data_IF_464588011919
#
_entry.id   IF_464588011919
#
_cell.length_a   1.000
_cell.length_b   1.000
_cell.length_c   1.000
_cell.angle_alpha   90.00
_cell.angle_beta   90.00
_cell.angle_gamma   90.00
#
_symmetry.space_group_name_H-M   'P 1'
#
loop_
_entity.id
_entity.type
_entity.pdbx_description
1 polymer ?
#
# COMPACT_ATOMS: atom_id res chain seq x y z
N UNK A 1 12.18 38.65 -16.03
CA UNK A 1 12.05 37.26 -17.06
C UNK A 1 11.49 36.36 -15.75
N UNK A 2 10.86 36.36 -14.88
CA UNK A 2 10.40 35.90 -13.61
C UNK A 2 9.72 35.14 -13.64
N UNK A 3 8.40 35.80 -13.66
CA UNK A 3 7.09 35.85 -13.54
C UNK A 3 6.27 34.19 -14.21
N UNK A 4 6.67 34.04 -15.21
CA UNK A 4 6.66 32.71 -15.81
C UNK A 4 6.93 31.34 -15.39
N UNK A 5 8.27 31.05 -15.07
CA UNK A 5 8.75 30.48 -14.40
C UNK A 5 8.08 29.87 -12.98
N UNK A 6 8.10 31.03 -12.10
CA UNK A 6 7.37 30.32 -11.03
C UNK A 6 5.68 29.79 -11.18
N UNK A 7 5.25 30.27 -11.92
CA UNK A 7 3.98 30.14 -12.28
C UNK A 7 3.70 28.72 -12.69
N UNK A 8 5.02 28.12 -13.24
CA UNK A 8 4.88 26.86 -13.87
C UNK A 8 4.82 26.29 -12.95
N UNK A 9 6.21 26.17 -12.14
CA UNK A 9 6.23 25.48 -10.93
C UNK A 9 5.11 24.92 -9.98
N UNK A 10 4.28 26.64 -9.52
CA UNK A 10 3.25 26.06 -9.12
C UNK A 10 2.20 25.40 -9.51
N UNK A 11 2.07 25.47 -10.81
CA UNK A 11 0.91 24.93 -11.45
C UNK A 11 1.47 23.30 -11.53
N UNK A 12 3.05 22.76 -11.99
CA UNK A 12 3.02 21.57 -11.41
C UNK A 12 3.15 20.52 -10.07
N UNK A 13 3.62 21.82 -8.39
CA UNK A 13 3.14 21.63 -7.59
C UNK A 13 1.95 20.71 -7.25
N UNK A 14 0.86 21.90 -7.40
CA UNK A 14 -0.52 21.62 -7.54
C UNK A 14 -1.23 20.18 -8.31
N UNK A 15 -0.51 19.78 -9.45
CA UNK A 15 -1.09 18.45 -10.34
C UNK A 15 -0.14 17.68 -9.49
N UNK A 16 1.06 17.74 -9.12
CA UNK A 16 1.41 16.51 -8.18
C UNK A 16 0.81 16.39 -6.76
N UNK A 17 0.64 17.18 -6.32
CA UNK A 17 -0.67 17.12 -5.12
C UNK A 17 -1.86 16.62 -4.96
N UNK A 18 -2.92 16.83 -6.35
CA UNK A 18 -3.96 16.26 -7.47
C UNK A 18 -3.52 14.67 -7.24
N UNK A 19 -2.43 14.33 -8.00
CA UNK A 19 -2.04 12.54 -8.20
C UNK A 19 -2.37 12.27 -7.00
N UNK A 20 -1.68 12.69 -6.29
CA UNK A 20 -0.88 11.52 -4.72
C UNK A 20 -2.30 11.80 -4.16
N UNK A 21 -3.51 12.98 -4.00
CA UNK A 21 -4.64 12.70 -3.23
C UNK A 21 -5.08 11.69 -3.90
N UNK A 22 -5.70 11.24 -5.19
CA UNK A 22 -5.85 9.99 -5.78
C UNK A 22 -5.39 8.77 -5.29
N UNK A 23 -3.70 8.71 -5.38
CA UNK A 23 -3.00 7.50 -5.66
C UNK A 23 -3.01 7.30 -4.48
N UNK A 24 -3.65 7.83 -2.89
CA UNK A 24 -3.33 7.47 -1.28
C UNK A 24 -5.14 6.57 -1.72
N UNK A 25 -6.05 6.48 -2.38
CA UNK A 25 -7.15 6.12 -2.39
C UNK A 25 -7.00 4.97 -2.88
N UNK A 26 -6.54 4.72 -4.02
CA UNK A 26 -6.09 3.48 -5.03
C UNK A 26 -4.85 4.21 -5.69
N UNK A 27 -3.93 2.97 -5.38
CA UNK A 27 -2.07 3.36 -6.15
C UNK A 27 -1.78 2.75 -7.29
N UNK A 28 -2.87 2.83 -8.01
CA UNK A 28 -2.75 2.36 -9.69
C UNK A 28 -2.33 3.91 -10.51
N UNK A 29 -1.27 3.59 -11.00
CA UNK A 29 -0.15 5.00 -11.88
C UNK A 29 -1.37 5.53 -12.63
N UNK A 30 -1.20 4.62 -13.18
CA UNK A 30 -1.96 5.04 -15.09
C UNK A 30 -2.91 5.73 -14.33
N UNK A 31 -4.08 5.28 -13.73
CA UNK A 31 -5.84 5.66 -13.45
C UNK A 31 -5.27 7.24 -12.49
N UNK A 32 -4.48 6.93 -11.94
CA UNK A 32 -4.05 8.75 -11.28
C UNK A 32 -3.54 9.50 -12.18
N UNK A 33 -2.61 9.05 -13.35
CA UNK A 33 -2.66 10.15 -14.34
C UNK A 33 -3.70 10.41 -14.93
N UNK A 34 -4.28 9.64 -15.72
CA UNK A 34 -5.84 9.78 -16.38
C UNK A 34 -6.68 11.04 -15.92
N UNK A 35 -6.88 10.68 -14.12
CA UNK A 35 -7.26 11.75 -12.91
C UNK A 35 -6.72 13.01 -13.25
N UNK A 36 -5.38 13.43 -13.51
CA UNK A 36 -5.08 14.78 -13.52
C UNK A 36 -4.79 14.86 -14.77
N UNK A 37 -5.45 14.24 -15.85
CA UNK A 37 -5.26 14.53 -17.42
C UNK A 37 -3.65 14.38 -18.05
N UNK A 38 -2.98 13.17 -17.75
CA UNK A 38 -1.60 13.13 -17.94
C UNK A 38 -1.55 11.44 -18.46
N UNK A 39 -0.33 11.53 -19.28
CA UNK A 39 0.05 9.82 -19.57
C UNK A 39 0.99 9.65 -18.34
N UNK A 40 0.55 8.06 -18.38
CA UNK A 40 1.76 7.31 -17.57
C UNK A 40 3.22 7.69 -17.73
N UNK A 41 3.66 7.35 -18.33
CA UNK A 41 4.82 8.38 -18.59
C UNK A 41 5.27 9.39 -18.30
N UNK A 42 4.10 10.30 -18.09
CA UNK A 42 4.92 11.86 -17.65
C UNK A 42 5.19 11.20 -15.92
N UNK A 43 4.33 10.81 -15.35
CA UNK A 43 4.54 10.55 -13.76
C UNK A 43 5.85 9.58 -13.88
N UNK A 44 5.94 8.75 -14.36
CA UNK A 44 7.23 7.97 -14.86
C UNK A 44 8.73 8.74 -14.83
N UNK A 45 8.50 9.97 -15.43
CA UNK A 45 9.58 10.59 -15.57
C UNK A 45 9.60 11.60 -14.64
N UNK A 46 8.52 11.71 -13.72
CA UNK A 46 8.39 12.56 -12.62
C UNK A 46 8.91 11.82 -11.55
N UNK A 47 8.81 10.89 -11.31
CA UNK A 47 9.21 10.04 -10.43
C UNK A 47 11.46 10.18 -10.76
N UNK A 48 11.68 9.95 -11.85
CA UNK A 48 13.06 9.98 -11.82
C UNK A 48 13.68 11.10 -11.94
N UNK A 49 12.83 12.14 -11.84
CA UNK A 49 13.46 13.45 -11.35
C UNK A 49 13.69 13.98 -10.37
N UNK A 50 12.41 14.00 -9.55
CA UNK A 50 11.88 14.05 -8.02
C UNK A 50 11.92 13.04 -7.46
N UNK A 51 12.99 13.02 -6.58
CA UNK A 51 12.70 11.60 -5.45
C UNK A 51 12.09 12.25 -4.23
N UNK A 52 11.91 13.16 -4.16
CA UNK A 52 11.00 13.70 -3.08
C UNK A 52 9.55 13.09 -3.24
N UNK A 53 8.94 13.24 -4.82
CA UNK A 53 7.78 13.04 -5.33
C UNK A 53 7.69 10.97 -5.29
N UNK A 54 8.54 10.44 -5.90
CA UNK A 54 8.95 9.25 -5.37
C UNK A 54 8.99 8.29 -4.25
N UNK A 55 9.79 8.69 -3.28
CA UNK A 55 9.06 8.60 -2.26
C UNK A 55 7.88 9.26 -1.27
N UNK A 56 7.33 9.81 -1.47
CA UNK A 56 5.93 10.13 -0.85
C UNK A 56 4.83 9.12 -1.81
N UNK A 57 5.29 8.67 -3.13
CA UNK A 57 4.27 7.20 -4.00
C UNK A 57 4.71 6.33 -2.93
N UNK A 58 5.75 6.03 -2.72
CA UNK A 58 6.19 4.72 -2.20
C UNK A 58 5.45 4.72 -1.12
N UNK A 59 5.67 5.75 -0.10
CA UNK A 59 4.56 6.04 1.06
C UNK A 59 2.69 5.66 1.04
N UNK A 60 2.58 6.55 0.25
CA UNK A 60 1.43 6.58 0.25
C UNK A 60 1.13 4.69 -0.06
N UNK A 61 1.37 4.16 -1.47
CA UNK A 61 1.04 2.78 -1.63
C UNK A 61 1.40 2.18 -0.07
N UNK A 62 2.11 1.99 0.36
CA UNK A 62 2.15 0.98 1.94
C UNK A 62 1.56 1.41 2.66
N UNK A 63 0.92 2.17 2.72
CA UNK A 63 -0.07 3.36 3.53
C UNK A 63 -0.89 2.74 3.18
N UNK A 64 -1.51 2.74 2.12
CA UNK A 64 -2.86 2.04 1.50
C UNK A 64 -2.62 0.67 1.58
N UNK A 65 -1.87 -0.27 1.04
CA UNK A 65 -1.26 -1.66 1.46
C UNK A 65 -1.83 -2.10 3.34
N UNK A 66 -1.12 -1.20 3.94
CA UNK A 66 -1.39 -1.35 5.73
C UNK A 66 -2.97 -1.11 5.54
N UNK A 67 -3.45 -0.44 5.27
CA UNK A 67 -4.92 0.10 5.31
C UNK A 67 -5.83 -1.31 5.13
N UNK A 68 -5.52 -1.89 3.77
CA UNK A 68 -6.74 -2.98 3.09
C UNK A 68 -6.20 -4.06 3.65
N UNK A 69 -5.20 -4.37 4.15
CA UNK A 69 -4.54 -5.68 4.86
C UNK A 69 -5.35 -5.93 6.49
N UNK A 70 -5.35 -4.88 6.73
CA UNK A 70 -6.01 -4.90 8.24
C UNK A 70 -7.77 -5.05 7.79
N UNK A 71 -7.82 -4.75 6.72
CA UNK A 71 -9.36 -5.25 6.75
C UNK A 71 -9.84 -6.61 6.44
N UNK A 72 -8.73 -7.42 6.06
CA UNK A 72 -8.44 -9.03 5.50
C UNK A 72 -9.61 -9.50 6.65
N UNK A 73 -10.47 -10.49 6.60
CA UNK A 73 -10.65 -11.26 8.03
C UNK A 73 -10.69 -12.12 8.04
N UNK A 74 -9.61 -12.89 7.07
CA UNK A 74 -8.94 -13.91 6.77
C UNK A 74 -7.17 -13.85 6.96
N UNK A 75 -6.77 -13.79 8.10
CA UNK A 75 -5.28 -13.28 7.96
C UNK A 75 -4.36 -14.43 7.82
N UNK A 76 -5.35 -15.91 7.18
CA UNK A 76 -3.99 -16.77 6.37
C UNK A 76 -3.36 -16.89 4.76
N UNK A 77 -3.99 -16.11 4.55
CA UNK A 77 -4.06 -15.62 3.13
C UNK A 77 -2.75 -14.54 3.39
N UNK A 78 -2.77 -13.79 3.95
CA UNK A 78 -1.56 -12.36 4.49
C UNK A 78 -0.59 -13.08 5.20
N UNK A 79 -0.67 -14.20 5.84
CA UNK A 79 0.27 -14.26 6.96
C UNK A 79 1.35 -15.79 5.49
N UNK A 80 0.51 -16.33 5.01
CA UNK A 80 1.05 -16.99 3.92
C UNK A 80 2.16 -16.24 2.85
N UNK A 81 1.61 -14.95 2.74
CA UNK A 81 2.63 -13.82 2.15
C UNK A 81 3.91 -13.09 2.89
N UNK A 82 3.48 -13.02 3.66
CA UNK A 82 4.32 -12.12 4.63
C UNK A 82 5.57 -13.07 5.37
N UNK A 83 5.10 -14.43 5.58
CA UNK A 83 6.14 -15.37 5.81
C UNK A 83 5.56 -16.90 5.35
N UNK A 84 5.85 -17.03 4.23
CA UNK A 84 5.63 -18.76 3.61
C UNK A 84 6.62 -19.71 3.92
N UNK A 85 7.42 -19.63 4.57
CA UNK A 85 8.18 -20.65 5.45
C UNK A 85 7.54 -21.16 6.46
N UNK A 86 6.84 -20.24 7.41
CA UNK A 86 5.80 -20.58 8.50
C UNK A 86 4.44 -21.09 8.15
N UNK A 87 3.65 -20.65 7.26
CA UNK A 87 2.40 -20.66 7.13
C UNK A 87 1.96 -21.09 5.42
N UNK A 88 3.25 -20.65 4.41
CA UNK A 88 2.83 -21.72 3.21
C UNK A 88 2.48 -23.31 2.86
N UNK A 89 2.35 -23.77 4.16
CA UNK A 89 1.89 -25.51 3.34
C UNK A 89 0.71 -26.09 4.83
N UNK A 90 -0.32 -26.02 3.44
CA UNK A 90 -1.31 -27.01 3.45
C UNK A 90 -1.81 -27.04 2.21
N UNK A 91 -0.98 -27.33 1.25
CA UNK A 91 -2.01 -28.17 -0.09
C UNK A 91 -1.99 -29.79 0.28
N UNK A 92 -3.43 -30.13 0.38
CA UNK A 92 -3.85 -31.42 0.85
C UNK A 92 -4.18 -31.49 1.82
N UNK A 93 -5.59 -31.39 2.41
CA UNK A 93 -6.31 -32.69 3.27
C UNK A 93 -6.39 -32.43 4.75
N UNK A 94 -6.10 -31.78 5.20
CA UNK A 94 -6.60 -32.19 6.65
C UNK A 94 -7.63 -30.67 7.48
N UNK A 95 -8.52 -31.82 7.97
CA UNK A 95 -10.08 -31.13 8.15
C UNK A 95 -9.62 -29.83 9.46
N UNK A 96 -10.47 -28.91 9.87
CA UNK A 96 -10.30 -27.14 10.72
C UNK A 96 -10.01 -27.76 11.88
N UNK A 97 -9.91 -29.42 12.59
CA UNK A 97 -9.45 -29.44 13.81
C UNK A 97 -8.22 -28.97 13.95
N UNK A 98 -7.02 -28.26 13.86
CA UNK A 98 -5.97 -28.00 14.39
C UNK A 98 -5.71 -27.94 15.67
N UNK A 99 -5.64 -28.20 16.74
CA UNK A 99 -5.59 -27.85 17.99
C UNK A 99 -4.29 -27.07 18.21
N UNK A 100 -3.46 -27.36 17.80
CA UNK A 100 -1.76 -26.39 17.81
C UNK A 100 -2.34 -25.34 17.68
N UNK A 101 -2.45 -24.85 16.02
CA UNK A 101 -2.83 -23.46 15.40
C UNK A 101 -3.73 -22.57 16.24
N UNK A 102 -5.09 -23.59 16.91
CA UNK A 102 -6.24 -22.80 17.84
C UNK A 102 -5.26 -22.06 19.01
N UNK A 103 -4.52 -23.61 19.50
CA UNK A 103 -3.62 -22.78 20.58
C UNK A 103 -2.64 -21.70 20.56
N UNK A 104 -2.07 -21.47 19.43
CA UNK A 104 -1.44 -20.70 18.95
C UNK A 104 -1.94 -19.16 19.29
N UNK A 105 -3.04 -19.45 18.14
CA UNK A 105 -3.60 -18.11 17.99
C UNK A 105 -4.67 -17.25 19.55
N UNK A 106 -4.58 -18.49 20.52
CA UNK A 106 -5.55 -17.90 21.50
C UNK A 106 -4.14 -17.38 22.54
N UNK A 107 -2.80 -18.02 22.21
CA UNK A 107 -1.73 -17.24 23.23
C UNK A 107 -1.21 -15.82 22.61
N UNK A 108 -1.37 -16.04 21.18
CA UNK A 108 -0.86 -14.50 20.05
C UNK A 108 -2.30 -13.52 20.62
N UNK A 109 -3.45 -13.97 20.58
CA UNK A 109 -4.25 -12.99 21.04
C UNK A 109 -4.70 -12.53 22.73
N UNK A 110 -3.71 -13.24 23.65
CA UNK A 110 -3.54 -12.83 25.17
C UNK A 110 -2.17 -11.62 24.95
N UNK A 111 -1.50 -12.06 24.38
CA UNK A 111 -0.01 -10.92 24.12
C UNK A 111 -0.74 -9.28 23.38
N UNK A 112 -1.50 -9.88 22.56
CA UNK A 112 -2.02 -8.45 22.47
C UNK A 112 -3.02 -8.20 22.89
N UNK A 113 -4.00 -8.39 24.17
CA UNK A 113 -4.88 -7.66 24.64
C UNK A 113 -4.72 -8.01 26.07
N UNK A 114 -3.44 -7.38 26.83
CA UNK A 114 -3.34 -7.80 28.08
C UNK A 114 -4.04 -7.10 29.33
N UNK A 115 -4.67 -7.00 29.05
CA UNK A 115 -6.25 -6.28 30.04
C UNK A 115 -7.22 -5.88 29.93
N UNK A 116 -7.68 -7.23 29.06
CA UNK A 116 -9.24 -7.41 29.18
C UNK A 116 -9.60 -8.26 30.39
#
# INVERSE_FOLDING_TARGET
MTNKSLNYTNQLFEIKKKFLKYYRNIPIQKLAAEYIKKDEDTITNWKKADPVFSDQLGRAKSEWVLEKVSQIKDNRWLLERIDPEHFGKNTMNEPDNNPELEAWIIHARKLLRPNE
#
